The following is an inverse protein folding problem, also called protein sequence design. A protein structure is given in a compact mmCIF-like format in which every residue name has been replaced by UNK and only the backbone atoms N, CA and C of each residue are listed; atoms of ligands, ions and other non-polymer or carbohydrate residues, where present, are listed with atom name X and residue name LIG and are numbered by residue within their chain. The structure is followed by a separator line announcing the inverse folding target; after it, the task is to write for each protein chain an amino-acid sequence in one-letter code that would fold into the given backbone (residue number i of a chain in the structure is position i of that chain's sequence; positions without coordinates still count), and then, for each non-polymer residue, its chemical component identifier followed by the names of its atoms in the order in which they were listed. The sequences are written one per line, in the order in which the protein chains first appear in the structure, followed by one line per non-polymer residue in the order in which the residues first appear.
data_IF_465979952782
#
_entry.id   IF_465979952782
#
_cell.length_a   1.000
_cell.length_b   1.000
_cell.length_c   1.000
_cell.angle_alpha   90.00
_cell.angle_beta   90.00
_cell.angle_gamma   90.00
#
_symmetry.space_group_name_H-M   'P 1'
#
loop_
_entity.id
_entity.type
_entity.pdbx_description
1 polymer ?
#
# COMPACT_ATOMS: atom_id res chain seq x y z
N UNK A 1 -0.38 15.45 6.90
CA UNK A 1 0.67 14.41 7.45
C UNK A 1 1.29 12.97 6.84
N UNK A 2 1.90 12.74 7.13
CA UNK A 2 2.41 10.61 6.44
C UNK A 2 2.20 10.24 7.59
N UNK A 3 1.54 9.06 7.82
CA UNK A 3 1.63 8.03 8.76
C UNK A 3 2.23 6.68 8.03
N UNK A 4 2.91 5.93 8.79
CA UNK A 4 3.75 4.69 8.31
C UNK A 4 2.87 3.66 7.78
N UNK A 5 3.35 2.58 6.43
CA UNK A 5 2.58 1.36 6.24
C UNK A 5 1.74 0.79 7.62
N UNK A 6 2.57 0.67 8.64
CA UNK A 6 1.74 -0.44 9.55
C UNK A 6 0.65 0.31 10.45
N UNK A 7 0.84 1.62 10.61
CA UNK A 7 -0.25 2.71 10.82
C UNK A 7 -1.18 2.94 10.45
N UNK A 8 -0.82 2.92 9.07
CA UNK A 8 -2.21 2.71 7.89
C UNK A 8 -2.81 1.76 7.42
N UNK A 9 -2.47 0.63 7.94
CA UNK A 9 -2.96 -0.78 8.40
C UNK A 9 -3.72 -0.95 9.18
N UNK A 10 -3.57 -0.65 10.25
CA UNK A 10 -4.17 -0.59 11.59
C UNK A 10 -5.63 0.40 11.42
N UNK A 11 -5.37 1.51 10.96
CA UNK A 11 -6.34 1.89 10.30
C UNK A 11 -7.70 1.87 9.47
N UNK A 12 -6.74 1.14 7.75
CA UNK A 12 -7.98 0.47 7.23
C UNK A 12 -8.47 -0.65 7.46
N UNK A 13 -7.96 -1.81 8.27
CA UNK A 13 -8.88 -2.75 8.88
C UNK A 13 -10.03 -2.71 9.73
N UNK A 14 -9.71 -1.32 10.23
CA UNK A 14 -11.00 -0.93 11.21
C UNK A 14 -12.26 -0.75 10.16
N UNK A 15 -12.18 -0.65 9.06
CA UNK A 15 -12.54 -0.48 7.97
C UNK A 15 -13.28 -1.91 7.09
N UNK A 16 -12.79 -3.06 7.68
CA UNK A 16 -12.83 -4.07 6.99
C UNK A 16 -11.76 -4.26 5.66
N UNK A 17 -11.04 -3.96 5.64
CA UNK A 17 -10.03 -4.35 4.49
C UNK A 17 -8.79 -4.88 5.02
N UNK A 18 -8.75 -5.43 4.17
CA UNK A 18 -7.84 -7.01 4.80
C UNK A 18 -6.42 -6.87 4.17
N UNK A 19 -5.57 -7.49 4.93
CA UNK A 19 -4.42 -7.60 4.82
C UNK A 19 -3.50 -8.96 4.96
N UNK A 20 -2.48 -8.66 4.51
CA UNK A 20 -1.76 -10.00 5.32
C UNK A 20 -1.45 -9.57 6.97
N UNK A 21 -1.37 -10.29 7.83
CA UNK A 21 -0.62 -10.27 9.17
C UNK A 21 0.87 -9.83 9.06
N UNK A 22 0.82 -8.77 9.62
CA UNK A 22 2.19 -7.90 10.28
C UNK A 22 2.41 -7.56 11.41
N UNK A 23 3.52 -7.53 11.78
CA UNK A 23 4.16 -7.31 13.01
C UNK A 23 5.38 -5.92 13.44
N UNK A 24 5.47 -4.94 13.61
CA UNK A 24 6.31 -4.11 13.95
C UNK A 24 6.87 -4.48 14.69
N UNK A 25 9.09 -4.27 14.80
CA UNK A 25 9.71 -4.55 15.64
C UNK A 25 10.91 -3.39 15.26
N UNK A 26 11.46 -2.74 16.12
CA UNK A 26 12.83 -2.19 16.82
C UNK A 26 13.90 -2.61 16.70
N UNK A 27 13.79 -4.19 17.11
CA UNK A 27 15.28 -4.82 17.22
C UNK A 27 15.75 -6.05 16.61
N UNK A 28 16.55 -6.50 16.09
CA UNK A 28 16.97 -7.67 15.04
C UNK A 28 16.42 -8.87 15.93
N UNK A 29 15.90 -9.04 17.27
CA UNK A 29 15.86 -10.06 18.33
C UNK A 29 14.36 -9.81 18.30
N UNK A 30 13.57 -8.87 18.14
CA UNK A 30 12.15 -9.03 17.53
C UNK A 30 11.61 -9.53 16.12
N UNK A 31 12.60 -8.86 15.25
CA UNK A 31 12.32 -9.12 14.09
C UNK A 31 12.76 -10.40 13.96
N UNK A 32 13.42 -11.43 14.70
CA UNK A 32 13.35 -12.68 14.72
C UNK A 32 12.40 -13.44 15.29
N UNK A 33 12.00 -13.12 16.32
CA UNK A 33 10.90 -13.79 17.30
C UNK A 33 9.48 -13.37 16.40
N UNK A 34 9.04 -12.48 15.57
CA UNK A 34 8.12 -12.07 15.10
C UNK A 34 7.96 -12.78 13.23
N UNK A 35 9.35 -13.39 13.05
CA UNK A 35 9.47 -13.90 11.62
C UNK A 35 9.03 -15.77 11.98
N UNK A 36 9.78 -16.02 13.24
CA UNK A 36 9.40 -17.59 13.70
C UNK A 36 8.38 -17.45 13.82
N UNK A 37 7.13 -16.80 14.66
CA UNK A 37 5.50 -16.54 14.72
C UNK A 37 4.97 -16.74 13.44
N UNK A 38 5.57 -16.22 12.36
CA UNK A 38 4.82 -16.74 11.28
C UNK A 38 5.76 -17.51 9.91
N UNK A 39 6.19 -18.14 10.78
CA UNK A 39 6.63 -20.18 10.01
C UNK A 39 8.03 -20.12 10.01
N UNK A 40 8.42 -18.53 9.72
CA UNK A 40 9.98 -17.93 9.57
C UNK A 40 10.13 -17.59 7.98
N UNK A 41 9.36 -18.00 7.41
CA UNK A 41 9.36 -17.01 5.77
C UNK A 41 8.47 -15.89 5.85
N UNK A 42 9.09 -14.58 5.53
CA UNK A 42 8.44 -13.63 5.65
C UNK A 42 9.22 -12.46 4.84
N UNK A 43 7.76 -11.59 4.71
CA UNK A 43 8.32 -10.06 3.76
C UNK A 43 8.85 -9.22 5.15
N UNK A 44 10.39 -8.69 4.96
CA UNK A 44 11.18 -7.16 6.26
C UNK A 44 10.61 -6.44 5.50
N UNK A 45 10.21 -5.19 5.86
CA UNK A 45 10.22 -3.74 4.87
C UNK A 45 10.48 -2.79 6.79
N UNK A 46 11.44 -1.74 5.85
CA UNK A 46 11.73 -0.53 6.69
C UNK A 46 10.63 0.19 6.37
N UNK A 47 10.75 0.91 7.75
CA UNK A 47 9.45 1.87 8.29
C UNK A 47 9.63 3.16 7.73
N UNK A 48 9.97 4.19 7.02
CA UNK A 48 10.20 5.87 6.94
C UNK A 48 8.63 5.93 5.50
N UNK A 49 8.79 7.15 5.81
CA UNK A 49 7.51 8.44 4.97
C UNK A 49 7.91 8.06 3.60
N UNK A 50 8.39 7.33 2.93
CA UNK A 50 8.71 7.44 1.52
C UNK A 50 8.24 6.04 0.45
N UNK A 51 8.23 6.23 -0.68
CA UNK A 51 8.13 4.85 -1.53
C UNK A 51 9.56 4.65 -2.09
N UNK A 52 9.37 3.78 -2.68
CA UNK A 52 10.43 3.35 -3.32
C UNK A 52 11.74 2.73 -2.51
N UNK A 53 11.31 2.06 -1.35
CA UNK A 53 11.94 1.17 -0.38
C UNK A 53 12.37 -0.17 -0.91
N UNK A 54 11.54 -1.04 -1.67
CA UNK A 54 11.86 -2.01 -2.48
C UNK A 54 13.53 -1.70 -2.86
N UNK A 55 13.02 -0.49 -4.47
CA UNK A 55 14.31 -0.69 -5.20
C UNK A 55 15.22 0.30 -4.47
N UNK A 56 15.41 0.52 -3.17
CA UNK A 56 16.34 0.77 -2.00
C UNK A 56 17.00 -0.32 -1.05
N UNK A 57 16.23 -1.53 -1.88
CA UNK A 57 16.97 -2.49 -0.80
C UNK A 57 16.13 -2.46 0.87
N UNK A 58 15.71 -1.45 1.25
CA UNK A 58 14.60 -1.54 2.59
C UNK A 58 13.23 -2.84 2.28
N UNK A 59 12.99 -3.28 1.52
CA UNK A 59 12.00 -4.51 1.61
C UNK A 59 13.00 -5.81 0.65
N UNK A 60 12.65 -6.45 1.84
CA UNK A 60 13.25 -8.10 1.38
C UNK A 60 12.75 -9.31 2.07
N UNK A 61 12.17 -10.01 1.05
CA UNK A 61 11.73 -11.48 1.12
C UNK A 61 12.75 -12.20 1.84
N UNK A 62 12.52 -13.13 2.99
CA UNK A 62 13.49 -13.36 4.06
C UNK A 62 12.54 -15.11 4.05
N UNK A 63 13.46 -15.93 3.70
CA UNK A 63 13.37 -17.49 3.81
C UNK A 63 13.59 -18.07 4.96
N UNK A 64 13.36 -17.21 6.11
CA UNK A 64 13.92 -18.11 7.58
C UNK A 64 13.65 -17.03 8.66
N UNK A 65 13.60 -17.13 9.69
CA UNK A 65 13.94 -16.20 11.01
C UNK A 65 14.84 -15.58 10.72
N UNK A 66 15.98 -16.73 11.03
CA UNK A 66 17.65 -16.00 10.78
C UNK A 66 17.93 -15.02 9.78
N UNK A 67 17.40 -15.26 8.51
CA UNK A 67 17.88 -14.31 7.66
C UNK A 67 16.79 -12.76 7.99
N UNK A 68 15.81 -12.84 8.17
CA UNK A 68 15.04 -11.42 8.74
C UNK A 68 15.74 -10.81 9.67
N UNK A 69 16.61 -11.54 10.98
CA UNK A 69 17.42 -10.87 11.79
C UNK A 69 18.24 -10.04 11.07
N UNK A 70 19.75 -10.71 10.26
CA UNK A 70 20.28 -10.71 9.65
C UNK A 70 20.30 -9.52 8.83
N UNK A 71 19.12 -9.48 7.87
CA UNK A 71 18.88 -7.98 7.14
C UNK A 71 18.35 -7.57 8.25
N UNK A 72 17.28 -7.41 9.18
CA UNK A 72 17.14 -6.27 9.83
C UNK A 72 18.80 -5.27 10.60
N UNK A 73 19.66 -6.33 10.63
CA UNK A 73 20.77 -5.74 11.67
C UNK A 73 21.32 -4.95 10.71
N UNK A 74 21.15 -4.92 9.29
CA UNK A 74 21.81 -3.97 8.40
C UNK A 74 21.01 -2.63 8.06
N UNK A 75 19.88 -2.96 8.69
CA UNK A 75 18.69 -1.63 8.03
C UNK A 75 18.40 -0.73 9.34
N UNK A 76 18.30 -1.28 10.38
CA UNK A 76 17.80 -1.14 11.51
C UNK A 76 19.14 0.12 11.84
N UNK A 77 18.57 1.50 12.24
CA UNK A 77 19.36 2.40 13.04
C UNK A 77 20.23 3.21 11.58
N UNK A 78 20.24 2.65 10.32
CA UNK A 78 20.77 3.53 9.39
C UNK A 78 19.65 4.57 8.69
N UNK A 79 20.62 4.90 7.53
CA UNK A 79 19.52 6.06 6.77
C UNK A 79 19.46 5.41 5.43
N UNK A 80 18.15 5.05 4.82
CA UNK A 80 17.73 4.49 3.80
C UNK A 80 17.50 5.60 2.86
N UNK A 81 17.84 5.73 1.91
CA UNK A 81 17.92 6.84 0.68
C UNK A 81 17.20 5.89 -0.37
N UNK A 82 16.36 7.09 -1.16
CA UNK A 82 15.31 5.99 -2.18
C UNK A 82 15.26 7.46 -3.16
N UNK A 83 14.53 7.39 -4.42
CA UNK A 83 14.35 7.72 -5.54
C UNK A 83 13.18 9.19 -5.24
N UNK A 84 13.04 9.15 -3.80
CA UNK A 84 11.95 10.09 -3.32
C UNK A 84 12.23 10.90 -2.18
N UNK A 85 13.18 10.23 -1.71
CA UNK A 85 14.20 11.12 -0.70
C UNK A 85 15.71 12.38 -0.90
N UNK A 86 15.51 13.03 0.00
CA UNK A 86 16.64 13.73 -0.80
C UNK A 86 18.43 13.28 -0.28
N UNK A 87 19.59 13.09 0.06
CA UNK A 87 20.60 12.73 -0.42
C UNK A 87 20.51 12.52 1.36
N UNK A 88 20.07 12.66 2.61
CA UNK A 88 20.88 12.55 4.18
C UNK A 88 19.29 11.27 4.22
N UNK A 89 18.66 10.74 2.92
CA UNK A 89 17.41 9.31 3.29
C UNK A 89 17.23 9.97 4.70
N UNK A 90 16.24 9.00 5.28
CA UNK A 90 15.44 8.58 6.22
C UNK A 90 16.31 7.66 7.35
N UNK A 91 16.49 8.12 8.66
CA UNK A 91 16.47 6.75 9.79
C UNK A 91 15.55 5.48 9.70
N UNK A 92 16.19 4.53 9.91
CA UNK A 92 15.09 2.84 9.59
C UNK A 92 14.96 3.12 11.38
N UNK A 93 13.83 3.32 12.45
CA UNK A 93 13.82 3.32 13.76
C UNK A 93 13.40 1.36 13.72
N UNK A 94 12.64 0.98 12.76
CA UNK A 94 11.64 -0.12 12.66
C UNK A 94 11.41 -0.62 11.49
N UNK A 95 11.17 -1.88 11.70
CA UNK A 95 10.77 -2.68 10.49
C UNK A 95 9.40 -3.07 10.70
N UNK A 96 8.61 -3.59 9.35
CA UNK A 96 7.18 -4.83 9.35
C UNK A 96 7.74 -5.49 8.67
N UNK A 97 7.74 -6.61 9.62
CA UNK A 97 7.54 -8.22 9.28
C UNK A 97 6.43 -8.37 8.60
N UNK A 98 5.76 -8.80 7.52
CA UNK A 98 4.25 -9.71 7.28
C UNK A 98 4.76 -11.32 6.49
N UNK A 99 3.52 -11.64 6.56
CA UNK A 99 3.57 -12.70 6.00
C UNK A 99 3.31 -13.08 4.43
N UNK A 100 4.00 -13.50 3.87
CA UNK A 100 4.05 -14.39 2.48
C UNK A 100 2.97 -14.35 1.53
N UNK A 101 2.41 -13.69 0.27
CA UNK A 101 1.25 -13.91 -0.11
C UNK A 101 1.67 -14.15 -1.35
N UNK A 102 0.60 -15.10 -2.02
CA UNK A 102 1.13 -15.42 -3.48
C UNK A 102 0.46 -14.29 -4.58
N UNK A 103 1.26 -13.76 -4.98
CA UNK A 103 0.87 -12.36 -5.72
C UNK A 103 0.02 -13.01 -7.08
N UNK A 104 -1.32 -13.08 -7.84
CA UNK A 104 -1.55 -13.34 -9.03
C UNK A 104 -1.67 -12.10 -10.07
N UNK A 105 -1.43 -11.29 -9.09
CA UNK A 105 -1.99 -10.22 -10.08
C UNK A 105 -1.38 -8.54 -9.36
N UNK A 106 -0.97 -7.52 -9.49
CA UNK A 106 -1.04 -6.59 -9.05
C UNK A 106 -1.32 -5.34 -9.37
N UNK A 107 -2.34 -4.53 -8.93
CA UNK A 107 -3.22 -3.49 -9.22
C UNK A 107 -2.55 -2.31 -8.81
N UNK A 108 -2.80 -1.21 -8.77
CA UNK A 108 -2.91 0.14 -8.78
C UNK A 108 -4.22 0.88 -7.87
N UNK A 109 -4.17 1.73 -7.19
CA UNK A 109 -5.62 1.81 -6.35
C UNK A 109 -5.16 3.25 -5.91
N UNK A 110 -5.53 4.59 -5.76
CA UNK A 110 -5.96 5.86 -5.27
C UNK A 110 -7.04 6.44 -4.86
N UNK A 111 -7.21 6.98 -3.93
CA UNK A 111 -8.35 7.70 -4.02
C UNK A 111 -7.49 8.82 -3.18
N UNK A 112 -7.96 10.51 -3.92
CA UNK A 112 -7.37 11.51 -3.74
C UNK A 112 -8.41 12.86 -3.99
N UNK A 113 -8.16 14.40 -3.03
CA UNK A 113 -8.50 15.50 -3.37
C UNK A 113 -8.19 15.48 -4.55
N UNK A 114 -9.15 16.16 -5.92
CA UNK A 114 -8.31 16.27 -7.37
C UNK A 114 -8.87 17.82 -7.43
N UNK A 115 -7.95 18.98 -7.77
CA UNK A 115 -8.24 20.09 -7.06
C UNK A 115 -8.66 20.81 -8.88
N UNK A 116 -8.70 19.82 -9.87
CA UNK A 116 -9.61 20.16 -10.39
C UNK A 116 -10.66 19.62 -10.74
N UNK A 117 -10.63 18.76 -10.22
CA UNK A 117 -12.52 18.65 -10.13
C UNK A 117 -13.59 18.64 -8.52
N UNK A 118 -12.51 19.58 -8.10
CA UNK A 118 -12.87 19.89 -6.65
C UNK A 118 -13.52 18.65 -5.81
N UNK A 119 -13.28 17.76 -6.09
CA UNK A 119 -13.37 16.27 -5.18
C UNK A 119 -12.90 15.28 -5.06
N UNK A 120 -13.11 14.16 -4.10
CA UNK A 120 -12.32 12.87 -4.06
C UNK A 120 -12.51 12.34 -5.73
N UNK A 121 -11.21 11.73 -6.15
CA UNK A 121 -11.48 11.10 -7.22
C UNK A 121 -10.66 9.84 -6.93
N UNK A 122 -11.08 8.65 -7.08
CA UNK A 122 -10.93 6.97 -7.80
C UNK A 122 -9.94 7.18 -8.26
N UNK A 123 -8.70 6.45 -9.00
CA UNK A 123 -8.06 6.04 -9.70
C UNK A 123 -7.47 4.81 -9.94
N UNK A 124 -7.44 4.00 -10.98
CA UNK A 124 -6.56 2.85 -10.44
C UNK A 124 -6.57 2.31 -11.62
N UNK A 125 -5.26 1.69 -12.18
CA UNK A 125 -4.42 0.74 -13.15
C UNK A 125 -4.49 -0.50 -12.61
N UNK A 126 -4.60 -1.54 -13.78
CA UNK A 126 -4.52 -3.37 -13.82
C UNK A 126 -3.08 -3.35 -14.18
N UNK A 127 -2.09 -2.16 -14.01
CA UNK A 127 -0.27 -2.09 -13.73
C UNK A 127 -0.42 -1.76 -12.79
N UNK A 128 -0.40 -2.93 -11.71
CA UNK A 128 0.09 -2.22 -10.21
C UNK A 128 2.15 -2.53 -10.26
N UNK A 129 2.08 -2.04 -9.38
CA UNK A 129 4.29 -2.03 -9.00
C UNK A 129 5.28 -1.15 -9.48
N UNK A 130 4.38 -0.47 -10.14
CA UNK A 130 5.05 0.83 -11.23
C UNK A 130 4.85 1.98 -10.29
N UNK A 131 5.69 3.05 -11.04
CA UNK A 131 5.60 4.25 -10.34
C UNK A 131 4.46 4.68 -11.11
N UNK A 132 2.90 5.40 -10.81
CA UNK A 132 2.20 5.66 -11.58
C UNK A 132 2.13 6.98 -12.48
N UNK A 133 3.16 7.78 -11.75
CA UNK A 133 3.44 9.00 -12.93
C UNK A 133 3.95 8.53 -14.04
N UNK A 134 4.60 7.47 -14.14
CA UNK A 134 5.38 6.92 -15.28
C UNK A 134 4.46 6.40 -16.11
N UNK A 135 3.62 5.57 -15.25
CA UNK A 135 2.12 5.05 -16.40
C UNK A 135 1.17 6.09 -16.94
N UNK A 136 0.94 7.34 -16.44
CA UNK A 136 0.34 8.26 -16.63
C UNK A 136 1.24 9.30 -17.60
N UNK A 137 2.16 9.09 -17.73
CA UNK A 137 2.72 9.77 -19.05
C UNK A 137 3.56 8.86 -20.17
N UNK A 138 3.59 7.41 -19.99
CA UNK A 138 4.04 6.77 -20.93
C UNK A 138 2.08 5.87 -21.39
N UNK A 139 1.19 5.85 -20.89
CA UNK A 139 0.03 5.14 -20.97
C UNK A 139 -1.45 5.08 -20.83
N UNK A 140 -1.87 6.37 -20.97
CA UNK A 140 -2.91 7.00 -20.24
C UNK A 140 -4.13 6.30 -20.66
N UNK A 141 -4.35 5.34 -21.04
CA UNK A 141 -5.13 4.72 -21.56
C UNK A 141 -5.28 3.14 -20.49
N UNK A 142 -4.24 3.43 -19.74
CA UNK A 142 -4.52 2.30 -18.75
C UNK A 142 -5.12 2.79 -17.47
N UNK A 143 -5.50 3.98 -17.30
CA UNK A 143 -5.82 4.60 -15.78
C UNK A 143 -7.18 5.11 -15.95
N UNK A 144 -8.38 4.43 -15.04
CA UNK A 144 -9.42 4.35 -14.92
C UNK A 144 -9.55 5.17 -13.83
N UNK A 145 -10.71 6.74 -14.08
CA UNK A 145 -10.57 7.48 -13.16
C UNK A 145 -12.15 7.75 -13.22
N UNK A 146 -12.99 8.10 -11.39
CA UNK A 146 -13.55 8.10 -11.26
C UNK A 146 -14.29 9.18 -10.03
N UNK A 147 -14.60 10.17 -10.32
CA UNK A 147 -15.37 11.07 -9.31
C UNK A 147 -16.15 10.60 -8.26
N UNK A 148 -16.06 11.03 -6.77
CA UNK A 148 -16.38 10.61 -5.98
C UNK A 148 -17.58 11.83 -5.72
N UNK A 149 -19.01 12.27 -5.51
CA UNK A 149 -19.43 13.37 -5.32
C UNK A 149 -19.51 13.68 -4.10
N UNK A 150 -18.97 15.09 -3.68
CA UNK A 150 -18.74 15.20 -2.06
C UNK A 150 -20.28 15.45 -1.42
N UNK A 151 -21.48 15.47 -1.99
CA UNK A 151 -22.57 15.73 -1.59
C UNK A 151 -23.18 14.57 -1.08
N UNK A 152 -23.55 13.41 -2.12
CA UNK A 152 -24.14 12.39 -2.22
C UNK A 152 -23.79 11.09 -2.13
N UNK A 153 -22.14 11.07 -1.99
CA UNK A 153 -21.46 10.18 -1.73
C UNK A 153 -21.26 9.29 -3.08
N UNK A 154 -20.55 8.08 -2.63
CA UNK A 154 -20.71 6.90 -3.75
C UNK A 154 -21.77 5.77 -3.89
N UNK A 155 -22.06 6.15 -4.92
CA UNK A 155 -23.60 4.87 -5.23
C UNK A 155 -22.64 3.43 -5.71
N UNK A 156 -23.59 2.69 -5.04
CA UNK A 156 -22.94 1.36 -5.49
C UNK A 156 -23.01 0.59 -7.22
N UNK A 157 -23.73 1.69 -7.56
CA UNK A 157 -23.98 1.65 -9.44
C UNK A 157 -22.68 1.85 -10.15
N UNK A 158 -22.07 3.80 -9.05
CA UNK A 158 -20.65 3.66 -9.97
C UNK A 158 -19.67 3.08 -9.58
N UNK A 159 -19.21 2.66 -8.13
CA UNK A 159 -18.48 1.39 -8.43
C UNK A 159 -18.53 0.40 -9.09
N UNK A 160 -19.46 -0.39 -9.64
CA UNK A 160 -19.65 -1.70 -10.24
C UNK A 160 -19.11 -0.78 -11.85
N UNK A 161 -19.76 0.13 -12.66
CA UNK A 161 -19.00 0.90 -13.53
C UNK A 161 -17.65 1.25 -13.71
N UNK A 162 -17.17 1.61 -12.36
CA UNK A 162 -15.23 1.80 -12.14
C UNK A 162 -15.10 0.27 -12.46
N UNK A 163 -15.43 -0.41 -11.63
CA UNK A 163 -14.47 -1.96 -11.20
C UNK A 163 -14.69 -2.44 -13.58
N UNK A 164 -16.20 -2.41 -14.01
CA UNK A 164 -16.28 -2.88 -15.45
C UNK A 164 -15.30 -2.23 -15.61
N UNK A 165 -14.77 -0.84 -15.87
CA UNK A 165 -13.61 0.12 -17.45
C UNK A 165 -12.33 -0.74 -16.45
N UNK A 166 -12.13 -1.05 -15.61
CA UNK A 166 -10.46 -1.96 -14.95
C UNK A 166 -10.34 -3.53 -16.38
N UNK A 167 -11.64 -4.14 -16.69
CA UNK A 167 -11.64 -4.94 -17.22
C UNK A 167 -10.58 -5.91 -16.98
N UNK A 168 -11.49 -6.59 -15.71
CA UNK A 168 -10.56 -7.35 -15.07
C UNK A 168 -11.18 -9.08 -14.95
N UNK A 169 -9.78 -9.97 -15.48
CA UNK A 169 -9.97 -11.47 -15.97
C UNK A 169 -10.88 -11.81 -14.47
N UNK A 170 -12.13 -12.36 -14.63
CA UNK A 170 -13.11 -13.03 -14.10
C UNK A 170 -14.38 -12.24 -13.98
N UNK A 171 -15.69 -13.23 -13.37
CA UNK A 171 -17.13 -12.85 -13.65
C UNK A 171 -17.11 -11.77 -12.40
N UNK A 172 -16.66 -12.43 -11.45
CA UNK A 172 -17.27 -11.64 -9.99
C UNK A 172 -15.94 -10.54 -9.55
N UNK A 173 -16.65 -9.43 -9.57
CA UNK A 173 -15.85 -8.19 -9.04
C UNK A 173 -16.36 -8.03 -7.63
N UNK A 174 -16.99 -8.45 -6.80
CA UNK A 174 -17.93 -8.01 -5.82
C UNK A 174 -17.02 -7.40 -4.93
N UNK A 175 -16.46 -8.26 -4.59
CA UNK A 175 -14.85 -8.12 -3.76
C UNK A 175 -14.53 -6.86 -3.79
N UNK A 176 -14.01 -6.30 -5.19
CA UNK A 176 -13.59 -5.03 -5.39
C UNK A 176 -13.99 -3.71 -5.36
N UNK A 177 -15.46 -3.79 -5.51
CA UNK A 177 -16.70 -3.08 -4.89
C UNK A 177 -17.13 -2.74 -3.85
N UNK A 178 -16.85 -3.84 -3.31
CA UNK A 178 -16.76 -3.98 -1.34
C UNK A 178 -15.75 -2.88 -1.01
N UNK A 179 -14.24 -3.68 -1.41
CA UNK A 179 -13.25 -2.60 -1.27
C UNK A 179 -13.26 -1.58 -1.19
N UNK A 180 -13.61 -0.83 -2.91
CA UNK A 180 -13.53 1.02 -3.06
C UNK A 180 -14.53 1.53 -1.96
N UNK A 181 -15.82 0.69 -1.63
CA UNK A 181 -16.49 1.44 -0.53
C UNK A 181 -15.68 2.01 0.45
N UNK A 182 -15.54 0.16 1.06
CA UNK A 182 -14.41 0.61 2.43
C UNK A 182 -13.80 1.67 2.37
N UNK A 183 -12.71 1.96 1.48
CA UNK A 183 -11.55 2.81 1.44
C UNK A 183 -12.22 3.95 1.29
N UNK A 184 -13.13 4.54 0.64
CA UNK A 184 -14.42 6.02 0.48
C UNK A 184 -14.33 5.92 2.02
N UNK A 185 -15.09 5.04 2.65
CA UNK A 185 -15.57 5.16 3.70
C UNK A 185 -13.94 5.45 5.00
N UNK A 186 -13.09 5.26 4.52
CA UNK A 186 -11.88 5.24 5.33
C UNK A 186 -11.52 6.51 5.11
N UNK A 187 -11.31 6.90 3.90
CA UNK A 187 -10.97 8.16 3.51
C UNK A 187 -11.90 8.99 3.93
N UNK A 188 -12.90 9.44 3.67
CA UNK A 188 -14.23 10.09 4.74
C UNK A 188 -13.68 10.44 6.20
N UNK A 189 -14.07 9.59 6.93
CA UNK A 189 -14.09 9.05 8.15
C UNK A 189 -13.10 9.71 9.00
N UNK A 190 -11.80 9.62 7.83
CA UNK A 190 -10.34 9.91 8.59
C UNK A 190 -9.60 11.22 8.28
N UNK A 191 -10.60 11.89 7.65
CA UNK A 191 -10.15 13.07 6.94
C UNK A 191 -9.09 13.21 6.17
N UNK A 192 -9.03 12.31 5.20
CA UNK A 192 -7.45 11.21 4.45
C UNK A 192 -7.74 12.67 3.15
N UNK A 193 -6.13 13.40 2.94
CA UNK A 193 -6.05 13.70 1.43
C UNK A 193 -5.67 12.94 0.62
N UNK A 194 -4.98 11.79 1.18
CA UNK A 194 -4.81 10.62 -0.07
C UNK A 194 -4.93 9.34 0.75
N UNK A 195 -5.53 8.31 0.09
CA UNK A 195 -4.93 6.70 -0.07
C UNK A 195 -4.59 6.24 -1.37
N UNK A 196 -3.26 5.33 -0.92
CA UNK A 196 -2.72 4.74 -2.14
C UNK A 196 -2.55 3.37 -1.70
N UNK A 197 -2.65 2.55 -2.47
CA UNK A 197 -2.60 0.69 -2.10
C UNK A 197 -2.39 0.46 -3.55
#
# INVERSE_FOLDING_TARGET
LNIHEYQARNMLEKHNIKFPKGKVGSTPKEIYNIAKSFGGKVVVKAQIHSGGRGKAGGVKICNSAIEAKEFSKKIINTRLITNQTGPEGYLVEKMFVTEITDIKKELYLSLLIDPDSECPVFIASLHGGMDIEKTAESNQANIVKMNCDPLLGIKPYKLKQFVSKLNLPGGDNSQIVSLLNNIYKAFISNDCSLIEI
#
